data_IF_328093534875
#
_entry.id   IF_328093534875
#
_cell.length_a   1.000
_cell.length_b   1.000
_cell.length_c   1.000
_cell.angle_alpha   90.00
_cell.angle_beta   90.00
_cell.angle_gamma   90.00
#
_symmetry.space_group_name_H-M   'P 1'
#
loop_
_entity.id
_entity.type
_entity.pdbx_description
1 polymer ?
#
# COMPACT_ATOMS: atom_id res chain seq x y z
N UNK A 1 -5.94 56.34 9.10
CA UNK A 1 -6.28 55.36 9.28
C UNK A 1 -6.76 53.90 8.20
N UNK A 2 -7.71 54.62 7.47
CA UNK A 2 -8.89 54.20 6.55
C UNK A 2 -7.73 53.16 5.20
N UNK A 3 -6.38 54.18 4.65
CA UNK A 3 -5.59 53.63 4.18
C UNK A 3 -5.27 51.67 4.32
N UNK A 4 -5.01 52.05 5.47
CA UNK A 4 -3.93 50.94 6.41
C UNK A 4 -5.05 49.66 6.69
N UNK A 5 -6.16 50.24 6.80
CA UNK A 5 -7.69 48.97 6.42
C UNK A 5 -7.73 48.25 5.65
N UNK A 6 -7.21 49.23 4.35
CA UNK A 6 -7.81 48.49 3.33
C UNK A 6 -6.58 47.75 2.62
N UNK A 7 -5.40 47.76 3.54
CA UNK A 7 -4.31 47.28 2.34
C UNK A 7 -4.07 45.80 3.56
N UNK A 8 -4.92 45.37 4.56
CA UNK A 8 -4.73 44.93 5.96
C UNK A 8 -6.22 44.01 4.81
N UNK A 9 -7.08 44.06 4.76
CA UNK A 9 -8.16 43.48 3.90
C UNK A 9 -7.55 43.28 2.33
N UNK A 10 -6.69 43.77 1.73
CA UNK A 10 -6.20 43.65 0.05
C UNK A 10 -5.51 42.18 0.56
N UNK A 11 -4.85 42.28 1.86
CA UNK A 11 -3.44 41.28 1.54
C UNK A 11 -4.19 40.08 2.38
N UNK A 12 -5.40 39.95 3.38
CA UNK A 12 -5.74 38.69 3.65
C UNK A 12 -6.36 38.09 2.56
N UNK A 13 -7.36 38.83 1.55
CA UNK A 13 -7.61 38.25 0.43
C UNK A 13 -7.16 37.61 -0.67
N UNK A 14 -5.55 38.26 -0.41
CA UNK A 14 -4.76 37.68 -1.54
C UNK A 14 -4.21 36.05 -0.65
N UNK A 15 -4.19 36.14 0.69
CA UNK A 15 -3.56 35.06 1.21
C UNK A 15 -4.88 34.14 0.65
N UNK A 16 -5.99 33.82 0.56
CA UNK A 16 -6.88 33.11 1.14
C UNK A 16 -7.41 32.13 -0.54
N UNK A 17 -6.39 33.03 -1.48
CA UNK A 17 -6.33 32.20 -2.68
C UNK A 17 -5.88 31.04 -3.33
N UNK A 18 -4.62 30.71 -2.03
CA UNK A 18 -3.90 30.13 -2.09
C UNK A 18 -4.18 28.38 -1.72
N UNK A 19 -5.30 28.45 -0.81
CA UNK A 19 -5.66 27.20 0.37
C UNK A 19 -6.26 26.38 -0.71
N UNK A 20 -7.14 26.49 -2.26
CA UNK A 20 -7.75 25.76 -2.85
C UNK A 20 -7.05 25.01 -4.06
N UNK A 21 -5.95 24.37 -4.23
CA UNK A 21 -5.64 23.97 -5.54
C UNK A 21 -5.78 22.88 -5.21
N UNK A 22 -7.08 22.55 -6.42
CA UNK A 22 -7.31 21.40 -6.81
C UNK A 22 -6.24 20.25 -7.96
N UNK A 23 -5.89 18.92 -7.64
CA UNK A 23 -5.31 18.54 -8.77
C UNK A 23 -5.62 18.60 -9.70
N UNK A 24 -4.19 18.63 -10.86
CA UNK A 24 -4.60 18.65 -12.32
C UNK A 24 -5.18 18.00 -12.27
N UNK A 25 -5.33 16.66 -12.26
CA UNK A 25 -6.01 15.53 -12.59
C UNK A 25 -8.18 15.55 -12.02
N UNK A 26 -8.35 16.73 -11.19
CA UNK A 26 -9.40 17.17 -10.55
C UNK A 26 -9.81 18.19 -11.76
N UNK A 27 -9.10 18.98 -11.60
CA UNK A 27 -9.38 20.27 -12.84
C UNK A 27 -9.48 19.63 -14.07
N UNK A 28 -8.91 19.27 -14.58
CA UNK A 28 -9.28 18.57 -16.17
C UNK A 28 -10.45 17.91 -16.20
N UNK A 29 -10.86 17.18 -14.93
CA UNK A 29 -12.13 16.24 -15.25
C UNK A 29 -13.68 17.47 -14.81
N UNK A 30 -13.34 18.08 -13.92
CA UNK A 30 -14.24 18.84 -13.83
C UNK A 30 -14.71 20.06 -14.84
N UNK A 31 -13.54 20.15 -15.46
CA UNK A 31 -13.98 21.39 -17.03
C UNK A 31 -13.95 20.56 -18.02
N UNK A 32 -14.18 19.18 -17.72
CA UNK A 32 -14.97 18.27 -19.14
C UNK A 32 -13.67 18.33 -20.17
N UNK A 33 -12.63 18.32 -19.55
CA UNK A 33 -11.00 18.14 -20.20
C UNK A 33 -11.27 17.11 -20.93
N UNK A 34 -10.52 16.92 -22.32
CA UNK A 34 -10.78 15.60 -23.01
C UNK A 34 -9.49 14.09 -22.60
N UNK A 35 -9.55 13.64 -21.60
CA UNK A 35 -8.74 12.94 -21.11
C UNK A 35 -7.40 12.41 -21.93
N UNK A 36 -7.33 12.20 -23.22
CA UNK A 36 -6.13 12.10 -24.10
C UNK A 36 -5.53 13.02 -24.38
N UNK A 37 -5.83 14.31 -24.09
CA UNK A 37 -4.80 15.36 -23.99
C UNK A 37 -3.96 15.45 -22.70
N UNK A 38 -5.28 15.09 -21.54
CA UNK A 38 -4.73 15.32 -19.98
C UNK A 38 -3.54 13.67 -20.04
N UNK A 39 -3.56 12.92 -20.77
CA UNK A 39 -2.81 11.53 -20.74
C UNK A 39 -1.16 11.86 -21.67
N UNK A 40 -1.60 12.78 -22.54
CA UNK A 40 -0.16 13.15 -23.85
C UNK A 40 0.52 13.99 -22.56
N UNK A 41 -0.23 14.94 -21.68
CA UNK A 41 0.48 16.18 -20.78
C UNK A 41 1.30 15.32 -19.87
N UNK A 42 0.89 14.07 -19.49
CA UNK A 42 1.83 13.31 -18.38
C UNK A 42 2.93 12.54 -19.00
N UNK A 43 2.57 12.09 -20.51
CA UNK A 43 3.78 11.54 -21.43
C UNK A 43 4.79 12.37 -21.45
N UNK A 44 4.43 13.64 -21.85
CA UNK A 44 5.22 14.95 -22.58
C UNK A 44 5.73 15.53 -21.11
N UNK A 45 5.38 15.06 -20.05
CA UNK A 45 5.28 16.07 -18.61
C UNK A 45 5.17 17.66 -19.19
N UNK A 46 4.30 18.13 -20.09
CA UNK A 46 3.75 19.39 -20.29
C UNK A 46 3.39 19.81 -18.75
N UNK A 47 3.82 21.59 -18.77
CA UNK A 47 3.35 22.37 -17.77
C UNK A 47 3.44 21.61 -15.99
N UNK A 48 5.08 20.55 -16.49
CA UNK A 48 4.98 19.93 -15.04
C UNK A 48 3.91 18.95 -13.98
N UNK A 49 2.99 18.24 -15.37
CA UNK A 49 2.42 17.61 -14.77
C UNK A 49 2.72 16.33 -14.38
N UNK A 50 3.98 15.81 -14.07
CA UNK A 50 4.85 14.92 -13.63
C UNK A 50 4.58 15.02 -12.04
N UNK A 51 5.10 16.85 -11.64
CA UNK A 51 5.09 16.97 -10.44
C UNK A 51 4.10 17.55 -9.39
N UNK A 52 2.51 17.20 -9.97
CA UNK A 52 1.55 17.02 -9.36
C UNK A 52 1.17 16.25 -8.93
N UNK A 53 0.65 15.38 -7.87
CA UNK A 53 0.04 14.59 -6.74
C UNK A 53 -0.78 13.42 -7.87
N UNK A 54 -1.32 14.76 -9.09
CA UNK A 54 -2.62 13.80 -9.42
C UNK A 54 -3.83 12.64 -9.13
N UNK A 55 -4.22 13.37 -7.98
CA UNK A 55 -4.84 12.74 -7.19
C UNK A 55 -4.46 11.25 -5.75
N UNK A 56 -2.75 11.25 -6.46
CA UNK A 56 -2.20 10.26 -5.03
C UNK A 56 -2.39 10.84 -3.77
N UNK A 57 -3.21 10.46 -3.06
CA UNK A 57 -3.54 10.29 -1.60
C UNK A 57 -3.15 8.90 -1.10
N UNK A 58 -2.64 7.84 -0.55
CA UNK A 58 -2.68 7.06 0.10
C UNK A 58 -3.60 7.80 1.94
N UNK A 59 -4.58 7.79 1.64
CA UNK A 59 -5.73 8.04 2.55
C UNK A 59 -5.82 7.25 3.92
N UNK A 60 -5.13 7.29 4.75
CA UNK A 60 -4.87 6.29 6.17
C UNK A 60 -6.42 5.97 6.65
N UNK A 61 -7.64 6.88 6.20
CA UNK A 61 -8.72 6.61 6.92
C UNK A 61 -9.77 6.23 5.88
N UNK A 62 -8.74 5.79 4.91
CA UNK A 62 -10.01 4.56 2.97
C UNK A 62 -9.89 3.31 4.15
N UNK A 63 -10.24 2.60 4.90
CA UNK A 63 -10.39 1.60 5.91
C UNK A 63 -11.87 1.09 5.31
N UNK A 64 -12.27 1.60 4.33
CA UNK A 64 -13.61 0.15 3.84
C UNK A 64 -13.31 -0.50 2.63
N UNK A 65 -12.16 -0.66 2.17
CA UNK A 65 -11.86 -0.23 0.56
C UNK A 65 -11.17 -1.74 0.66
N UNK A 66 -11.41 -2.98 0.19
CA UNK A 66 -10.52 -3.73 -0.56
C UNK A 66 -10.23 -3.77 -2.04
N UNK A 67 -8.62 -4.21 -1.88
CA UNK A 67 -8.20 -3.79 -2.94
C UNK A 67 -8.44 -5.00 -3.96
N UNK A 68 -9.15 -5.19 -5.14
CA UNK A 68 -9.00 -6.71 -5.76
C UNK A 68 -8.09 -6.86 -6.63
N UNK A 69 -8.06 -6.14 -7.51
CA UNK A 69 -6.80 -6.03 -8.62
C UNK A 69 -6.19 -4.82 -9.18
N UNK A 70 -4.88 -5.20 -9.81
CA UNK A 70 -4.27 -3.95 -9.96
C UNK A 70 -3.71 -4.33 -11.74
N UNK A 71 -4.11 -3.73 -12.33
CA UNK A 71 -3.82 -3.63 -13.71
C UNK A 71 -2.78 -2.54 -14.49
N UNK A 72 -1.41 -2.79 -14.89
CA UNK A 72 -0.23 -2.41 -15.35
C UNK A 72 -1.10 -2.01 -16.74
N UNK A 73 -1.13 -1.05 -17.49
CA UNK A 73 -0.93 -0.76 -18.14
C UNK A 73 0.05 -0.31 -19.19
N UNK A 74 1.05 0.37 -18.67
CA UNK A 74 2.24 0.90 -18.79
C UNK A 74 3.06 1.74 -17.28
N UNK A 75 4.38 2.10 -17.30
CA UNK A 75 5.36 2.47 -16.39
C UNK A 75 4.18 4.07 -15.78
N UNK A 76 3.53 4.47 -16.30
CA UNK A 76 2.57 5.53 -15.85
C UNK A 76 1.19 5.38 -16.09
N UNK A 77 0.48 4.42 -16.29
CA UNK A 77 -0.70 4.37 -16.15
C UNK A 77 -0.98 2.96 -15.93
N UNK A 78 -1.70 2.98 -14.88
CA UNK A 78 -2.33 1.73 -14.13
C UNK A 78 -3.63 2.01 -13.84
N UNK A 79 -4.52 0.57 -13.43
CA UNK A 79 -6.36 0.16 -13.40
C UNK A 79 -6.36 0.09 -12.23
N UNK A 80 -6.72 0.55 -10.66
CA UNK A 80 -7.02 -0.45 -9.54
C UNK A 80 -8.23 -0.65 -9.62
N UNK A 81 -8.63 -1.89 -9.31
CA UNK A 81 -9.86 -2.25 -9.07
C UNK A 81 -10.31 -2.37 -7.39
N UNK A 82 -11.38 -1.64 -7.02
CA UNK A 82 -11.76 -2.04 -6.17
C UNK A 82 -12.93 -2.09 -5.22
N UNK A 83 -13.47 -2.70 -4.28
CA UNK A 83 -13.95 -3.57 -3.83
C UNK A 83 -14.85 -2.70 -2.22
N UNK A 84 -16.16 -2.70 -1.66
CA UNK A 84 -16.24 -2.14 -0.27
C UNK A 84 -16.19 -3.32 0.10
N UNK A 85 -15.40 -2.98 1.13
CA UNK A 85 -15.29 -4.20 2.68
C UNK A 85 -16.35 -4.08 3.58
N UNK A 86 -17.09 -5.03 4.15
CA UNK A 86 -18.01 -4.90 5.00
C UNK A 86 -17.65 -4.47 6.35
N UNK A 87 -17.89 -3.20 7.09
CA UNK A 87 -17.28 -2.76 8.25
C UNK A 87 -19.40 -2.96 9.22
N UNK A 88 -19.48 -3.31 10.22
CA UNK A 88 -20.54 -3.12 11.08
C UNK A 88 -20.30 -1.79 11.19
N UNK A 89 -21.21 -1.11 10.83
CA UNK A 89 -22.01 0.27 11.31
C UNK A 89 -21.41 0.80 12.14
N UNK A 90 -20.32 1.76 12.79
CA UNK A 90 -20.57 2.35 13.90
C UNK A 90 -20.35 3.93 13.61
N UNK A 91 -19.54 4.32 12.49
CA UNK A 91 -19.80 5.82 12.23
C UNK A 91 -19.68 6.06 10.20
N UNK A 92 -20.96 6.38 10.18
CA UNK A 92 -20.82 6.67 8.60
C UNK A 92 -20.01 8.45 8.31
N UNK A 93 -18.85 8.32 8.39
CA UNK A 93 -18.21 9.33 7.93
C UNK A 93 -18.11 9.46 6.32
N UNK A 94 -18.76 10.41 5.46
CA UNK A 94 -18.39 9.98 4.21
C UNK A 94 -17.20 9.53 3.53
N UNK A 95 -17.69 8.84 3.01
CA UNK A 95 -16.68 7.62 2.30
C UNK A 95 -15.96 8.58 1.45
N UNK A 96 -14.79 8.59 1.42
CA UNK A 96 -13.94 9.95 0.44
C UNK A 96 -13.27 9.31 -0.78
N UNK A 97 -12.85 7.85 -0.69
CA UNK A 97 -13.15 6.65 -1.65
C UNK A 97 -14.07 5.71 -1.92
N UNK A 98 -14.45 5.65 -3.24
CA UNK A 98 -15.57 4.88 -3.56
C UNK A 98 -15.15 3.88 -4.48
N UNK A 99 -15.57 2.77 -4.21
CA UNK A 99 -15.82 1.07 -4.52
C UNK A 99 -15.61 1.95 -6.43
N UNK A 100 -14.97 0.82 -7.49
CA UNK A 100 -14.66 1.11 -8.36
C UNK A 100 -13.69 0.72 -9.12
N UNK A 101 -13.95 0.81 -10.16
CA UNK A 101 -12.35 1.03 -11.46
C UNK A 101 -11.78 2.42 -11.25
N UNK A 102 -10.62 2.90 -10.97
CA UNK A 102 -9.83 3.76 -11.14
C UNK A 102 -8.92 4.06 -11.75
N UNK A 103 -8.49 4.90 -12.71
CA UNK A 103 -6.87 5.16 -13.56
C UNK A 103 -6.29 6.21 -12.52
N UNK A 104 -4.94 5.16 -12.07
CA UNK A 104 -3.73 6.14 -11.77
C UNK A 104 -3.17 6.17 -12.59
N UNK A 105 -2.17 7.62 -12.31
CA UNK A 105 -1.60 7.83 -13.40
C UNK A 105 -0.18 8.22 -12.32
N UNK A 106 1.03 7.77 -12.99
CA UNK A 106 2.16 8.14 -12.51
C UNK A 106 2.92 7.96 -11.28
N UNK A 107 2.06 6.84 -10.63
CA UNK A 107 1.68 6.42 -9.17
C UNK A 107 3.38 5.56 -8.44
N UNK A 108 3.36 5.84 -7.72
CA UNK A 108 4.97 5.62 -7.43
C UNK A 108 4.83 3.74 -6.70
N UNK A 109 3.77 3.07 -6.68
CA UNK A 109 3.41 2.07 -5.93
C UNK A 109 3.09 1.05 -7.32
N UNK A 110 1.94 1.40 -7.69
CA UNK A 110 0.96 0.98 -8.13
C UNK A 110 0.98 1.08 -10.32
N UNK A 111 2.27 1.56 -10.51
CA UNK A 111 3.27 1.85 -11.73
C UNK A 111 4.30 0.68 -11.37
N UNK A 112 4.56 -0.05 -10.52
CA UNK A 112 6.18 -0.86 -10.51
C UNK A 112 5.28 -2.06 -10.71
N UNK A 113 6.26 -3.16 -11.50
CA UNK A 113 6.38 -4.61 -12.02
C UNK A 113 6.73 -5.11 -10.91
N UNK A 114 6.95 -5.08 -9.50
CA UNK A 114 7.89 -5.71 -8.73
C UNK A 114 6.76 -6.02 -7.83
N UNK A 115 5.66 -6.65 -8.26
CA UNK A 115 4.54 -6.87 -6.92
C UNK A 115 4.82 -7.01 -5.67
N UNK A 116 5.78 -7.43 -4.87
CA UNK A 116 6.42 -8.03 -3.44
C UNK A 116 6.67 -6.99 -3.40
N UNK A 117 7.42 -5.86 -3.66
CA UNK A 117 7.77 -4.51 -3.57
C UNK A 117 6.38 -3.44 -3.28
N UNK A 118 5.88 -3.82 -4.45
CA UNK A 118 4.19 -2.95 -4.29
C UNK A 118 3.38 -3.30 -2.85
N UNK A 119 3.30 -5.04 -2.72
CA UNK A 119 2.41 -5.35 -1.53
C UNK A 119 3.55 -4.75 -0.44
N UNK A 120 4.83 -5.14 -0.39
CA UNK A 120 5.24 -4.53 1.26
C UNK A 120 4.84 -2.85 1.35
N UNK A 121 4.73 -1.93 0.02
CA UNK A 121 4.57 -0.56 -0.03
C UNK A 121 3.11 -0.62 0.64
N UNK A 122 2.17 -1.03 -0.11
CA UNK A 122 0.91 -1.36 0.13
C UNK A 122 0.72 -1.25 1.36
N UNK A 123 1.11 -2.70 1.97
CA UNK A 123 0.95 -2.97 3.85
C UNK A 123 1.37 -1.73 4.52
N UNK A 124 2.28 -1.17 4.25
CA UNK A 124 3.34 -0.18 4.84
C UNK A 124 2.26 1.21 5.14
N UNK A 125 1.51 1.40 3.78
CA UNK A 125 1.63 2.56 3.65
C UNK A 125 -0.18 3.06 3.63
N UNK A 126 -0.94 1.85 3.27
CA UNK A 126 -2.39 1.87 2.77
C UNK A 126 -3.39 1.24 3.72
N UNK A 127 -4.10 1.17 3.86
CA UNK A 127 -5.28 0.52 4.70
C UNK A 127 -6.63 -0.46 3.94
N UNK A 128 -6.00 -1.17 3.39
CA UNK A 128 -6.86 -1.68 2.40
C UNK A 128 -6.95 -2.94 3.23
N UNK A 129 -8.30 -3.29 3.92
CA UNK A 129 -8.87 -4.53 4.26
C UNK A 129 -8.63 -5.66 4.49
N UNK A 130 -8.20 -6.12 3.06
CA UNK A 130 -8.21 -7.59 2.45
C UNK A 130 -6.26 -8.03 2.56
N UNK A 131 -5.89 -9.29 2.76
CA UNK A 131 -4.76 -9.89 3.12
C UNK A 131 -4.42 -9.07 0.85
N UNK A 132 -3.00 -8.32 0.70
CA UNK A 132 -2.92 -8.38 -0.37
C UNK A 132 -2.14 -9.37 -1.42
N UNK A 133 -2.14 -10.66 -0.31
CA UNK A 133 -1.89 -11.67 -0.79
C UNK A 133 -3.08 -12.36 -2.34
N UNK A 134 -4.22 -11.68 -1.85
CA UNK A 134 -5.46 -12.42 -2.52
C UNK A 134 -5.56 -11.05 -3.74
N UNK A 135 -4.73 -9.93 -3.77
CA UNK A 135 -5.04 -8.99 -4.89
C UNK A 135 -4.05 -9.68 -6.13
N UNK A 136 -4.92 -9.53 -6.96
CA UNK A 136 -4.57 -9.93 -8.55
C UNK A 136 -3.71 -8.67 -9.24
N UNK A 137 -2.37 -8.93 -9.49
CA UNK A 137 -1.36 -8.04 -10.71
C UNK A 137 -1.37 -8.93 -11.76
N UNK A 138 -2.09 -7.85 -12.78
CA UNK A 138 -2.36 -8.08 -14.11
C UNK A 138 -1.13 -6.77 -14.76
N UNK A 139 -0.51 -7.45 -16.35
CA UNK A 139 0.00 -6.52 -17.05
C UNK A 139 -0.74 -6.56 -18.17
N UNK A 140 -1.20 -5.49 -18.84
CA UNK A 140 -2.03 -5.25 -20.22
C UNK A 140 -0.83 -5.18 -21.77
N UNK A 141 -1.16 -6.29 -22.68
CA UNK A 141 -0.46 -6.38 -23.42
C UNK A 141 -0.58 -5.26 -24.49
N UNK A 142 -0.52 -4.31 -24.79
CA UNK A 142 -0.78 -3.10 -26.22
C UNK A 142 -0.84 -4.11 -27.74
N UNK A 143 -0.02 -5.31 -27.29
CA UNK A 143 0.00 -5.78 -29.03
C UNK A 143 -0.93 -6.84 -29.09
N UNK A 144 -1.20 -8.01 -28.21
CA UNK A 144 -2.38 -9.23 -28.09
C UNK A 144 -3.65 -8.51 -27.73
N UNK A 145 -4.13 -7.42 -27.00
CA UNK A 145 -4.84 -6.58 -26.25
C UNK A 145 -5.31 -7.98 -24.76
N UNK A 146 -4.33 -8.64 -24.53
CA UNK A 146 -4.79 -9.57 -23.01
C UNK A 146 -4.40 -9.37 -22.14
N UNK A 147 -4.53 -9.69 -21.07
CA UNK A 147 -3.90 -9.13 -19.92
C UNK A 147 -3.08 -10.83 -19.14
N UNK A 148 -2.08 -10.61 -18.91
CA UNK A 148 -1.08 -11.57 -18.31
C UNK A 148 -1.29 -11.44 -16.78
N UNK A 149 -1.26 -12.55 -16.12
CA UNK A 149 -1.50 -12.53 -14.70
C UNK A 149 0.62 -12.25 -14.28
N UNK A 150 0.80 -11.04 -13.32
CA UNK A 150 2.06 -11.26 -12.97
C UNK A 150 2.20 -11.91 -11.77
N UNK A 151 2.50 -13.16 -11.69
CA UNK A 151 2.97 -14.16 -10.66
C UNK A 151 4.29 -13.60 -9.50
N UNK A 152 3.62 -12.96 -8.80
CA UNK A 152 4.78 -13.13 -7.62
C UNK A 152 5.62 -14.26 -7.12
N UNK A 153 6.66 -14.37 -7.63
CA UNK A 153 7.33 -15.87 -7.00
C UNK A 153 7.51 -16.02 -5.86
N UNK A 154 6.34 -17.08 -5.57
CA UNK A 154 6.30 -17.49 -3.79
C UNK A 154 7.48 -18.45 -3.52
N UNK A 155 8.66 -17.50 -2.99
CA UNK A 155 9.37 -18.30 -2.16
C UNK A 155 8.82 -18.79 -1.16
N UNK A 156 8.84 -19.97 -1.14
CA UNK A 156 8.00 -21.15 -0.56
C UNK A 156 9.90 -21.43 0.49
N UNK A 157 9.55 -20.75 1.69
CA UNK A 157 10.52 -20.65 2.48
C UNK A 157 9.90 -22.27 3.44
N UNK A 158 10.84 -22.85 3.09
CA UNK A 158 10.87 -24.06 3.60
C UNK A 158 11.67 -24.03 4.90
N UNK A 159 11.05 -24.46 6.02
CA UNK A 159 11.68 -23.98 7.74
C UNK A 159 12.17 -25.12 7.26
N UNK A 160 13.90 -24.77 7.57
CA UNK A 160 14.91 -25.68 7.80
C UNK A 160 14.43 -25.17 9.54
N UNK A 161 13.98 -26.67 10.23
CA UNK A 161 14.15 -26.68 11.50
C UNK A 161 16.04 -26.82 11.70
N UNK A 162 15.90 -25.96 12.64
CA UNK A 162 17.30 -25.75 13.16
C UNK A 162 17.47 -26.71 14.26
N UNK A 163 17.95 -27.60 14.36
CA UNK A 163 18.47 -28.55 15.50
C UNK A 163 19.68 -28.49 16.12
N UNK A 164 19.37 -27.02 16.86
CA UNK A 164 20.52 -26.58 17.64
C UNK A 164 20.66 -26.96 18.66
N UNK A 165 20.88 -27.97 19.04
CA UNK A 165 21.38 -28.65 20.13
C UNK A 165 22.62 -29.35 20.55
N UNK A 166 23.94 -28.83 20.05
CA UNK A 166 25.68 -29.54 20.43
C UNK A 166 25.27 -30.88 21.23
N UNK A 167 25.95 -31.62 21.34
CA UNK A 167 25.89 -32.96 21.32
C UNK A 167 26.42 -32.62 22.99
N UNK A 168 27.39 -31.75 23.05
CA UNK A 168 28.00 -31.30 24.27
C UNK A 168 26.37 -31.13 25.60
N UNK A 169 25.50 -30.57 25.03
CA UNK A 169 24.97 -30.00 25.80
C UNK A 169 23.34 -31.05 26.30
N UNK A 170 23.58 -31.90 25.49
CA UNK A 170 22.60 -33.01 25.37
C UNK A 170 23.48 -34.14 26.87
N UNK A 171 24.81 -34.55 26.38
CA UNK A 171 25.65 -35.10 27.72
C UNK A 171 25.71 -34.28 28.76
N UNK A 172 25.35 -33.03 29.07
CA UNK A 172 25.95 -32.56 30.31
C UNK A 172 24.26 -32.68 31.13
N UNK A 173 22.84 -32.57 30.57
CA UNK A 173 21.19 -32.83 30.75
C UNK A 173 21.68 -34.64 31.04
N UNK A 174 22.18 -35.31 30.34
CA UNK A 174 22.06 -36.52 30.48
C UNK A 174 22.98 -36.86 31.71
N UNK A 175 24.11 -36.31 32.28
CA UNK A 175 25.05 -36.52 33.24
C UNK A 175 24.43 -35.81 34.69
N UNK A 176 23.88 -34.51 33.90
CA UNK A 176 22.94 -34.18 35.51
C UNK A 176 21.76 -34.80 35.63
N UNK A 177 21.24 -35.55 34.75
CA UNK A 177 19.82 -36.42 34.69
C UNK A 177 19.99 -37.64 36.01
N UNK A 178 21.53 -38.59 35.32
CA UNK A 178 21.86 -39.39 36.06
C UNK A 178 22.12 -39.43 37.75
N UNK A 179 23.07 -38.09 38.11
CA UNK A 179 23.67 -37.62 39.74
C UNK A 179 22.48 -37.26 40.40
N UNK A 180 21.32 -36.99 39.83
CA UNK A 180 19.83 -36.25 40.23
C UNK A 180 18.74 -37.68 40.65
N UNK A 181 19.17 -38.81 39.96
CA UNK A 181 18.86 -40.26 39.95
C UNK A 181 19.47 -41.29 40.68
N UNK A 182 20.68 -41.06 40.91
CA UNK A 182 21.68 -41.60 42.43
C UNK A 182 21.57 -40.93 43.57
N UNK A 183 21.50 -39.70 43.48
CA UNK A 183 20.87 -39.10 44.60
C UNK A 183 19.81 -39.06 45.81
N UNK A 184 18.95 -39.18 44.23
CA UNK A 184 17.25 -39.59 44.77
C UNK A 184 17.61 -41.22 45.77
N UNK A 185 18.27 -42.27 44.91
CA UNK A 185 18.17 -43.68 44.89
C UNK A 185 19.04 -43.77 46.49
N UNK A 186 20.01 -43.20 46.67
CA UNK A 186 20.57 -43.36 48.02
C UNK A 186 20.30 -42.47 48.95
N UNK A 187 19.29 -41.24 48.74
CA UNK A 187 18.79 -40.76 49.68
C UNK A 187 17.27 -41.64 50.02
N UNK A 188 16.96 -42.37 49.40
CA UNK A 188 15.67 -42.96 50.07
C UNK A 188 15.97 -44.73 50.13
N UNK A 189 17.38 -44.93 50.39
CA UNK A 189 17.99 -45.91 50.63
C UNK A 189 18.62 -46.57 52.31
N UNK A 190 18.88 -44.85 52.55
CA UNK A 190 19.51 -44.30 54.02
C UNK A 190 17.90 -43.75 54.84
N UNK A 191 16.92 -44.06 54.67
CA UNK A 191 15.44 -44.04 55.16
C UNK A 191 14.53 -45.07 55.53
#
# INVERSE_FOLDING_TARGET
MKNLSYLVHFALVFSSCQIFSQTKLISYKSHSGDMKYFEKSIVENSFNTNYSNLGMAPQRYVTNSKLDSVIIIDDKKSVIITSNYCKIRGNSNPEKWKPGRDTVYNHPVFSQENVEAVKKELKRDYNFQNDLDSTVFLKYDKKTKEYKLITSKKVIKTAELKSFKSEEEIMYLLVLSIAVFVSVFIYRKNR
#
